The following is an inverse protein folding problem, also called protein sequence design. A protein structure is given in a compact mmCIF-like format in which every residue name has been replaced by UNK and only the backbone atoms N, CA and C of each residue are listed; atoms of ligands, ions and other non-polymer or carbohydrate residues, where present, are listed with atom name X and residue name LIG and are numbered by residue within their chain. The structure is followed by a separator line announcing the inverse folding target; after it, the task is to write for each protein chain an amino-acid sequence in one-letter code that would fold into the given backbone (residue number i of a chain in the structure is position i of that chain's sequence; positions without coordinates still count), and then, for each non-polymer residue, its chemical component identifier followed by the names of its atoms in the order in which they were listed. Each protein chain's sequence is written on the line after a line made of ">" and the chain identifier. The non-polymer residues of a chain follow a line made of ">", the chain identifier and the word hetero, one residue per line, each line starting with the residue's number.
data_IF_987658246748
#
_entry.id   IF_987658246748
#
_cell.length_a   1.000
_cell.length_b   1.000
_cell.length_c   1.000
_cell.angle_alpha   90.00
_cell.angle_beta   90.00
_cell.angle_gamma   90.00
#
_symmetry.space_group_name_H-M   'P 1'
#
loop_
_entity.id
_entity.type
_entity.pdbx_description
1 polymer ?
#
# COMPACT_ATOMS: atom_id res chain seq x y z
N UNK A 1 -2.61 -5.67 -15.64
CA UNK A 1 -2.35 -7.42 -15.37
C UNK A 1 -3.04 -8.23 -15.13
N UNK A 2 -3.95 -9.01 -15.17
CA UNK A 2 -4.89 -10.25 -15.16
C UNK A 2 -4.17 -11.04 -14.03
N UNK A 3 -4.28 -10.76 -12.11
CA UNK A 3 -3.27 -11.51 -11.16
C UNK A 3 -3.78 -13.40 -11.61
N UNK A 4 -2.38 -13.73 -11.94
CA UNK A 4 -2.50 -15.22 -12.06
C UNK A 4 -2.96 -15.83 -11.26
N UNK A 5 -3.14 -15.71 -9.72
CA UNK A 5 -2.92 -16.45 -8.90
C UNK A 5 -4.65 -16.20 -8.59
N UNK A 6 -5.99 -15.33 -9.09
CA UNK A 6 -7.13 -14.92 -8.93
C UNK A 6 -7.83 -15.92 -10.24
N UNK A 7 -7.02 -16.30 -11.28
CA UNK A 7 -7.35 -16.93 -12.31
C UNK A 7 -7.17 -18.53 -11.66
N UNK A 8 -6.06 -19.23 -10.94
CA UNK A 8 -5.62 -20.28 -10.71
C UNK A 8 -6.66 -20.93 -9.42
N UNK A 9 -7.13 -20.32 -8.65
CA UNK A 9 -7.96 -20.22 -7.49
C UNK A 9 -9.55 -20.29 -8.05
N UNK A 10 -9.78 -19.57 -8.99
CA UNK A 10 -11.29 -19.64 -9.83
C UNK A 10 -11.10 -21.27 -10.60
N UNK A 11 -10.19 -21.89 -11.07
CA UNK A 11 -9.34 -22.76 -11.80
C UNK A 11 -10.05 -23.85 -10.64
N UNK A 12 -9.13 -23.94 -9.79
CA UNK A 12 -9.58 -24.91 -8.71
C UNK A 12 -10.67 -24.96 -7.95
N UNK A 13 -11.23 -24.09 -8.09
CA UNK A 13 -12.74 -24.26 -7.38
C UNK A 13 -14.18 -24.96 -8.53
N UNK A 14 -13.69 -24.58 -9.43
CA UNK A 14 -14.28 -25.18 -10.21
C UNK A 14 -13.45 -26.73 -10.72
N UNK A 15 -12.71 -26.81 -10.57
CA UNK A 15 -12.58 -28.48 -11.21
C UNK A 15 -12.80 -29.13 -9.79
N UNK A 16 -12.78 -28.32 -8.31
CA UNK A 16 -13.20 -29.11 -7.42
C UNK A 16 -14.70 -29.56 -7.36
N UNK A 17 -15.60 -28.64 -7.85
CA UNK A 17 -17.04 -28.51 -8.24
C UNK A 17 -17.36 -29.79 -9.26
N UNK A 18 -16.43 -29.58 -10.04
CA UNK A 18 -16.54 -31.06 -11.06
C UNK A 18 -15.91 -32.04 -10.48
N UNK A 19 -15.46 -32.33 -9.75
CA UNK A 19 -14.80 -33.78 -9.22
C UNK A 19 -16.10 -34.25 -7.73
N UNK A 20 -16.48 -33.56 -7.08
CA UNK A 20 -17.49 -33.45 -6.35
C UNK A 20 -18.73 -34.15 -7.18
N UNK A 21 -19.14 -33.54 -8.25
CA UNK A 21 -20.23 -33.97 -9.07
C UNK A 21 -19.93 -35.12 -9.86
N UNK A 22 -19.08 -35.13 -10.39
CA UNK A 22 -18.53 -36.73 -10.84
C UNK A 22 -18.47 -37.72 -9.89
N UNK A 23 -18.10 -37.71 -8.37
CA UNK A 23 -18.21 -38.48 -7.55
C UNK A 23 -19.40 -38.59 -7.20
N UNK A 24 -20.66 -38.03 -6.97
CA UNK A 24 -22.03 -37.97 -6.51
C UNK A 24 -22.40 -38.92 -7.66
N UNK A 25 -22.28 -38.52 -9.07
CA UNK A 25 -22.73 -39.07 -10.32
C UNK A 25 -22.16 -40.50 -10.09
N UNK A 26 -20.89 -40.95 -9.62
CA UNK A 26 -20.49 -42.23 -9.68
C UNK A 26 -21.34 -43.16 -9.01
N UNK A 27 -21.01 -42.44 -7.59
CA UNK A 27 -22.35 -42.98 -6.27
C UNK A 27 -23.49 -43.52 -6.51
N UNK A 28 -24.01 -42.70 -7.41
CA UNK A 28 -25.60 -42.84 -7.32
C UNK A 28 -25.62 -43.77 -9.30
N UNK A 29 -24.71 -44.01 -10.06
CA UNK A 29 -24.64 -45.12 -10.74
C UNK A 29 -24.24 -46.79 -10.18
N UNK A 30 -23.55 -46.83 -9.43
CA UNK A 30 -23.11 -47.83 -8.51
C UNK A 30 -24.06 -48.28 -7.53
N UNK A 31 -25.08 -47.25 -6.97
CA UNK A 31 -26.05 -48.01 -5.60
C UNK A 31 -27.11 -48.49 -7.11
N UNK A 32 -26.72 -48.19 -8.04
CA UNK A 32 -27.87 -48.83 -8.94
C UNK A 32 -27.58 -50.37 -9.68
N UNK A 33 -26.40 -50.77 -9.15
CA UNK A 33 -25.82 -52.17 -9.97
C UNK A 33 -25.75 -53.15 -8.97
N UNK A 34 -24.81 -52.62 -7.61
CA UNK A 34 -23.71 -53.56 -6.77
C UNK A 34 -24.32 -53.36 -5.38
N UNK A 35 -25.38 -53.06 -4.48
CA UNK A 35 -25.20 -53.22 -3.29
C UNK A 35 -26.74 -53.14 -2.42
N UNK A 36 -26.44 -53.68 -1.38
CA UNK A 36 -27.48 -53.31 -0.15
C UNK A 36 -27.64 -51.89 0.06
N UNK A 37 -29.01 -51.03 0.22
CA UNK A 37 -29.29 -49.72 0.30
C UNK A 37 -28.25 -49.09 1.75
N UNK A 38 -28.37 -50.04 2.67
CA UNK A 38 -27.48 -49.74 3.53
C UNK A 38 -25.85 -48.96 3.08
N UNK A 39 -25.41 -49.92 2.90
CA UNK A 39 -24.15 -50.18 2.44
C UNK A 39 -23.75 -48.79 1.22
N UNK A 40 -24.80 -48.42 0.56
CA UNK A 40 -24.65 -47.34 -0.76
C UNK A 40 -24.41 -46.09 0.10
N UNK A 41 -25.51 -45.95 1.39
CA UNK A 41 -25.87 -44.61 2.07
C UNK A 41 -24.22 -44.46 2.96
N UNK A 42 -24.11 -45.05 3.54
CA UNK A 42 -22.67 -45.67 4.25
C UNK A 42 -21.34 -44.56 3.63
N UNK A 43 -21.17 -45.07 1.92
CA UNK A 43 -20.58 -45.01 1.01
C UNK A 43 -20.12 -43.60 0.93
N UNK A 44 -21.77 -42.73 0.50
CA UNK A 44 -21.68 -41.48 0.42
C UNK A 44 -21.72 -40.89 1.13
N UNK A 45 -22.07 -41.25 2.17
CA UNK A 45 -21.69 -40.61 3.71
C UNK A 45 -20.04 -40.12 4.06
N UNK A 46 -19.51 -41.28 3.93
CA UNK A 46 -18.22 -40.79 3.90
C UNK A 46 -17.54 -40.06 2.53
N UNK A 47 -17.69 -40.59 1.30
CA UNK A 47 -17.23 -39.45 0.36
C UNK A 47 -17.83 -38.14 0.48
N UNK A 48 -18.84 -37.76 1.14
CA UNK A 48 -19.32 -36.51 1.47
C UNK A 48 -18.93 -35.93 2.70
N UNK A 49 -18.36 -36.12 3.75
CA UNK A 49 -17.33 -36.02 5.22
C UNK A 49 -15.44 -35.77 4.37
N UNK A 50 -15.65 -36.54 3.49
CA UNK A 50 -14.17 -36.60 3.08
C UNK A 50 -14.43 -35.00 2.08
N UNK A 51 -15.03 -34.51 1.55
CA UNK A 51 -15.19 -33.76 0.55
C UNK A 51 -15.56 -32.50 1.07
N UNK A 52 -16.35 -32.71 2.34
CA UNK A 52 -16.32 -31.31 3.56
C UNK A 52 -15.29 -31.12 3.80
N UNK A 53 -14.31 -31.99 4.63
CA UNK A 53 -12.94 -31.69 5.21
C UNK A 53 -12.26 -31.29 4.48
N UNK A 54 -12.05 -31.38 2.77
CA UNK A 54 -10.88 -30.77 2.26
C UNK A 54 -11.75 -29.15 2.09
N UNK A 55 -13.26 -28.88 1.90
CA UNK A 55 -13.55 -27.65 1.51
C UNK A 55 -12.94 -27.13 3.02
N UNK A 56 -13.05 -27.16 4.23
CA UNK A 56 -12.94 -27.08 5.54
C UNK A 56 -11.51 -26.60 5.04
N UNK A 57 -10.60 -27.38 4.69
CA UNK A 57 -8.73 -27.14 4.67
C UNK A 57 -8.67 -25.96 3.48
N UNK A 58 -9.30 -25.52 2.71
CA UNK A 58 -9.21 -25.27 1.60
C UNK A 58 -9.90 -23.16 2.26
N UNK A 59 -11.16 -23.40 2.85
CA UNK A 59 -11.28 -22.60 3.50
C UNK A 59 -10.57 -22.03 4.12
N UNK A 60 -9.68 -22.58 5.46
CA UNK A 60 -8.85 -22.23 5.92
C UNK A 60 -7.41 -21.44 5.72
N UNK A 61 -7.17 -21.94 4.13
CA UNK A 61 -5.84 -21.67 3.90
C UNK A 61 -6.31 -20.18 3.14
N UNK A 62 -7.59 -19.60 2.66
CA UNK A 62 -7.85 -18.88 2.08
C UNK A 62 -8.07 -18.13 3.40
N UNK A 63 -8.72 -17.61 4.11
CA UNK A 63 -8.85 -17.45 5.30
C UNK A 63 -7.66 -16.50 6.00
N UNK A 64 -6.18 -17.75 5.78
CA UNK A 64 -5.54 -17.49 6.59
C UNK A 64 -4.19 -16.52 5.58
N UNK A 65 -4.81 -16.39 4.16
CA UNK A 65 -3.74 -15.91 3.33
C UNK A 65 -5.09 -14.21 3.15
N UNK A 66 -6.44 -14.23 3.06
CA UNK A 66 -6.61 -13.15 3.13
C UNK A 66 -6.66 -12.38 4.60
N UNK A 67 -6.64 -12.69 5.71
CA UNK A 67 -5.69 -12.12 7.21
C UNK A 67 -4.35 -11.69 7.01
N UNK A 68 -3.11 -12.26 6.37
CA UNK A 68 -2.01 -12.34 6.01
C UNK A 68 -2.01 -10.59 5.15
N UNK A 69 -2.97 -10.68 4.30
CA UNK A 69 -2.86 -9.94 3.30
C UNK A 69 -3.05 -8.56 3.82
N UNK A 70 -4.29 -8.24 5.12
CA UNK A 70 -4.89 -7.31 6.03
C UNK A 70 -3.85 -6.93 6.84
N UNK A 71 -3.10 -7.90 7.25
CA UNK A 71 -2.21 -7.38 8.40
C UNK A 71 -0.91 -7.04 7.68
N UNK A 72 -0.11 -6.55 6.74
CA UNK A 72 0.13 -6.47 5.67
C UNK A 72 1.19 -4.82 6.10
N UNK A 73 2.40 -4.57 6.32
CA UNK A 73 2.88 -3.23 5.97
C UNK A 73 2.20 -2.51 4.81
N UNK A 74 1.67 -1.43 4.06
CA UNK A 74 1.43 -0.82 3.33
C UNK A 74 2.44 0.76 3.61
N UNK A 75 3.21 1.05 2.55
CA UNK A 75 3.81 2.27 2.29
C UNK A 75 3.29 2.95 1.41
N UNK A 76 2.63 3.90 1.79
CA UNK A 76 2.29 4.56 0.45
C UNK A 76 3.50 6.39 0.25
N UNK A 77 3.83 7.03 -0.81
CA UNK A 77 4.55 8.22 -0.99
C UNK A 77 3.62 9.01 -2.22
N UNK A 78 3.43 10.12 -1.42
CA UNK A 78 2.55 11.20 -1.92
C UNK A 78 3.44 12.51 -2.05
N UNK A 79 2.87 13.33 -3.19
CA UNK A 79 3.74 14.75 -2.98
C UNK A 79 2.65 15.73 -2.34
N UNK A 80 2.59 16.43 -1.84
CA UNK A 80 1.48 17.41 -1.22
C UNK A 80 1.70 18.67 -1.31
N UNK A 81 1.20 19.99 -1.17
CA UNK A 81 1.89 21.00 -1.04
C UNK A 81 1.88 21.11 0.36
N UNK A 82 2.89 21.98 1.11
CA UNK A 82 3.10 22.51 2.83
C UNK A 82 1.78 23.09 3.05
N UNK A 83 1.41 22.77 4.49
CA UNK A 83 0.04 23.43 5.18
C UNK A 83 0.42 24.91 5.29
N UNK A 84 1.24 25.74 5.43
CA UNK A 84 1.46 27.05 5.33
C UNK A 84 2.02 27.77 4.02
N UNK A 85 2.81 26.99 3.25
CA UNK A 85 3.81 27.42 2.24
C UNK A 85 3.34 26.58 0.64
N UNK A 86 3.62 27.23 -0.35
CA UNK A 86 3.29 26.79 -2.08
C UNK A 86 4.71 25.66 -1.67
N UNK A 87 5.70 24.99 -0.90
CA UNK A 87 6.64 24.19 -0.94
C UNK A 87 6.01 22.70 -1.24
N UNK A 88 6.68 21.99 -2.09
CA UNK A 88 6.23 20.96 -2.19
C UNK A 88 7.30 19.64 -1.64
N UNK A 89 5.84 18.79 -0.59
CA UNK A 89 6.57 18.02 0.62
C UNK A 89 6.30 16.43 -0.17
N UNK A 90 7.05 15.97 -0.23
CA UNK A 90 6.90 14.40 0.01
C UNK A 90 6.85 13.85 0.92
N UNK A 91 5.95 13.12 1.48
CA UNK A 91 5.26 12.47 2.29
C UNK A 91 5.22 10.69 2.12
N UNK A 92 6.14 10.28 2.87
CA UNK A 92 6.30 8.54 3.03
C UNK A 92 5.40 8.41 4.13
N UNK A 93 4.47 7.49 4.00
CA UNK A 93 4.21 6.78 5.17
C UNK A 93 3.19 5.51 5.19
N UNK A 94 3.43 4.73 7.01
CA UNK A 94 3.24 3.54 6.50
C UNK A 94 1.26 3.77 7.11
N UNK A 95 0.54 3.22 5.73
CA UNK A 95 -0.93 3.31 6.54
C UNK A 95 -1.15 1.56 6.47
N UNK A 96 -0.07 0.44 6.71
CA UNK A 96 -0.90 -0.98 6.78
C UNK A 96 -0.69 -1.11 8.60
N UNK A 97 -1.44 -1.82 8.85
CA UNK A 97 -1.36 -2.18 10.37
C UNK A 97 -0.47 -2.56 11.18
N UNK A 98 0.89 -2.87 9.82
CA UNK A 98 2.16 -3.81 10.59
C UNK A 98 3.68 -2.94 10.70
N UNK A 99 4.05 -3.41 10.63
CA UNK A 99 5.56 -2.79 11.03
C UNK A 99 6.26 -3.51 9.46
N UNK A 100 6.86 -2.31 8.58
CA UNK A 100 7.62 -2.13 7.60
C UNK A 100 9.20 -2.52 8.07
N UNK A 101 10.16 -3.39 8.00
CA UNK A 101 11.50 -3.47 8.41
C UNK A 101 12.52 -3.12 7.08
N UNK A 102 13.36 -2.90 7.30
CA UNK A 102 14.83 -2.66 6.15
C UNK A 102 14.12 -2.05 5.14
N UNK A 103 13.50 -0.73 5.39
CA UNK A 103 12.93 0.14 3.80
C UNK A 103 13.75 0.71 3.32
N UNK A 104 14.22 0.50 1.91
CA UNK A 104 15.12 1.33 1.56
C UNK A 104 14.28 1.82 0.42
N UNK A 105 15.01 2.99 -0.57
CA UNK A 105 13.99 3.82 -1.04
C UNK A 105 14.81 4.22 -2.50
N UNK A 106 14.19 3.94 -4.11
CA UNK A 106 15.11 4.55 -4.59
C UNK A 106 14.34 5.41 -5.56
N UNK A 107 14.90 6.63 -6.22
CA UNK A 107 14.17 7.43 -6.96
C UNK A 107 14.84 7.25 -8.85
N UNK A 108 13.56 7.46 -9.32
CA UNK A 108 13.85 7.31 -11.01
C UNK A 108 12.95 8.30 -11.99
N UNK A 109 14.26 9.07 -12.65
CA UNK A 109 15.15 9.35 -11.71
C UNK A 109 16.02 9.93 -10.79
N UNK A 110 17.44 9.27 -10.61
CA UNK A 110 18.35 9.40 -9.49
C UNK A 110 17.74 11.05 -8.99
N UNK A 111 17.89 11.21 -7.97
CA UNK A 111 18.37 12.58 -6.98
C UNK A 111 19.52 12.84 -7.82
N UNK A 112 19.73 14.12 -8.06
CA UNK A 112 21.39 15.29 -8.42
C UNK A 112 22.39 15.04 -7.34
N UNK A 113 23.71 14.12 -7.61
CA UNK A 113 24.44 14.55 -6.43
C UNK A 113 25.18 15.77 -6.31
N UNK A 114 24.68 16.86 -5.28
CA UNK A 114 25.31 17.90 -5.14
C UNK A 114 26.40 17.89 -4.06
N UNK A 115 27.93 18.41 -4.28
CA UNK A 115 28.62 18.51 -3.47
C UNK A 115 29.43 19.76 -3.30
N UNK A 116 30.07 20.21 -2.81
CA UNK A 116 31.03 21.52 -2.25
C UNK A 116 29.82 22.77 -2.45
N UNK A 117 30.23 24.18 -3.19
CA UNK A 117 29.32 24.63 -3.66
C UNK A 117 27.89 24.60 -3.71
N UNK A 118 27.98 23.35 -5.10
CA UNK A 118 26.08 23.43 -5.44
C UNK A 118 25.73 22.79 -4.40
N UNK A 119 25.83 22.53 -3.18
CA UNK A 119 25.22 22.04 -2.25
C UNK A 119 25.00 23.00 -1.06
N UNK A 120 25.32 24.44 -1.20
CA UNK A 120 25.56 25.44 -0.11
C UNK A 120 24.35 25.70 -0.09
N UNK A 121 23.29 25.83 0.74
CA UNK A 121 21.89 26.23 0.81
C UNK A 121 20.81 25.32 -0.12
N UNK A 122 21.36 24.08 -0.24
CA UNK A 122 20.39 23.13 -1.06
C UNK A 122 19.46 21.97 -0.11
N UNK A 123 18.44 21.61 0.19
CA UNK A 123 17.91 20.77 0.65
C UNK A 123 18.04 19.12 -0.20
N UNK A 124 18.41 18.82 -1.53
CA UNK A 124 18.66 18.03 -1.65
C UNK A 124 19.77 16.83 -1.57
N UNK A 125 20.88 16.95 -0.93
CA UNK A 125 21.76 16.70 -0.22
C UNK A 125 21.27 15.81 1.06
N UNK A 126 20.40 16.43 1.85
CA UNK A 126 19.80 16.26 2.96
C UNK A 126 18.75 14.61 2.36
N UNK A 127 17.81 15.37 1.05
CA UNK A 127 16.75 13.96 0.62
C UNK A 127 17.88 13.13 0.06
N UNK A 128 19.12 13.15 -0.26
CA UNK A 128 19.94 12.08 -0.40
C UNK A 128 20.30 11.36 0.79
N UNK A 129 20.79 11.81 1.79
CA UNK A 129 21.58 10.99 2.92
C UNK A 129 20.21 10.63 3.43
N UNK A 130 19.18 10.80 3.30
CA UNK A 130 18.11 10.39 4.11
C UNK A 130 17.44 8.99 3.50
N UNK A 131 17.07 9.18 2.01
CA UNK A 131 16.97 8.08 1.39
C UNK A 131 17.96 7.03 0.64
N UNK A 132 19.03 7.41 1.38
CA UNK A 132 20.22 6.33 0.81
C UNK A 132 20.54 5.46 2.05
N UNK A 133 19.49 5.61 3.14
CA UNK A 133 19.84 4.96 4.26
C UNK A 133 18.66 3.84 4.65
N UNK A 134 19.04 2.73 4.91
CA UNK A 134 18.18 1.86 4.83
C UNK A 134 17.59 2.12 6.32
N UNK A 135 16.19 2.43 6.44
CA UNK A 135 15.07 2.53 7.58
C UNK A 135 15.40 1.32 8.66
N UNK A 136 15.35 0.92 9.19
CA UNK A 136 15.55 -0.63 10.14
C UNK A 136 14.26 -0.77 10.34
N UNK A 137 13.39 0.19 10.46
CA UNK A 137 11.84 0.36 11.67
C UNK A 137 10.81 1.12 10.67
N UNK A 138 9.83 0.85 10.60
CA UNK A 138 9.32 1.89 10.02
C UNK A 138 7.68 1.81 10.60
N UNK A 139 7.20 2.15 12.11
CA UNK A 139 6.09 1.28 12.38
C UNK A 139 4.67 1.71 11.73
N UNK A 140 3.67 1.32 12.31
CA UNK A 140 2.34 1.69 11.90
C UNK A 140 1.48 3.13 11.89
N UNK A 141 1.44 3.91 11.12
CA UNK A 141 1.20 4.99 11.32
C UNK A 141 2.70 6.50 11.28
N UNK A 142 3.63 5.57 11.12
CA UNK A 142 4.84 6.30 10.89
C UNK A 142 4.89 7.39 9.79
N UNK A 143 5.22 8.58 9.70
CA UNK A 143 5.14 9.58 8.77
C UNK A 143 6.58 10.61 8.86
N UNK A 144 7.27 10.31 7.52
CA UNK A 144 8.61 10.76 7.72
C UNK A 144 7.82 12.33 6.34
N UNK A 145 7.84 13.64 6.93
CA UNK A 145 7.53 14.98 5.89
C UNK A 145 9.19 15.23 5.58
N UNK A 146 9.59 15.54 3.86
CA UNK A 146 10.62 16.35 3.89
C UNK A 146 10.09 17.30 2.61
N UNK A 147 10.67 18.16 2.56
CA UNK A 147 10.76 19.58 1.44
C UNK A 147 11.29 18.68 0.28
N UNK A 148 10.48 18.48 -0.79
CA UNK A 148 11.48 18.20 -1.96
C UNK A 148 11.48 19.27 -3.11
N UNK A 149 10.93 20.41 -3.34
CA UNK A 149 10.98 21.34 -3.91
C UNK A 149 10.69 22.71 -3.25
N UNK A 150 10.97 23.81 -3.63
CA UNK A 150 10.67 25.14 -2.80
C UNK A 150 10.35 25.88 -4.26
N UNK A 151 9.10 26.78 -3.83
CA UNK A 151 8.90 27.77 -5.09
C UNK A 151 9.51 29.12 -4.37
N UNK A 152 10.22 29.91 -5.27
CA UNK A 152 10.18 29.43 -6.81
C UNK A 152 11.56 27.99 -6.68
N UNK A 153 11.29 27.07 -7.66
CA UNK A 153 12.34 26.12 -7.93
C UNK A 153 13.52 26.52 -7.68
N UNK A 154 14.53 26.20 -6.76
CA UNK A 154 16.03 26.34 -6.10
C UNK A 154 16.22 25.17 -6.27
N UNK A 155 15.61 23.71 -6.21
CA UNK A 155 16.02 22.84 -5.88
C UNK A 155 16.24 21.81 -7.18
N UNK A 156 17.34 21.33 -7.57
CA UNK A 156 17.40 20.50 -8.73
C UNK A 156 16.73 19.36 -9.13
N UNK A 157 15.71 18.91 -8.50
CA UNK A 157 15.10 17.77 -8.05
C UNK A 157 14.37 17.54 -9.64
N UNK A 158 14.20 16.14 -9.94
CA UNK A 158 13.16 15.65 -11.12
C UNK A 158 11.94 16.49 -11.00
N UNK A 159 11.22 16.84 -11.75
CA UNK A 159 10.23 17.21 -11.49
C UNK A 159 8.95 16.32 -10.97
N UNK A 160 8.86 14.93 -12.56
CA UNK A 160 8.72 14.13 -12.60
C UNK A 160 9.27 12.71 -12.02
N UNK A 161 9.36 12.23 -11.21
CA UNK A 161 9.86 10.59 -10.62
C UNK A 161 9.19 9.68 -10.45
N UNK A 162 9.63 8.49 -10.53
CA UNK A 162 9.32 7.42 -9.48
C UNK A 162 9.82 6.79 -8.33
N UNK A 163 9.17 6.81 -7.48
CA UNK A 163 9.38 6.48 -5.67
C UNK A 163 9.30 4.75 -5.48
N UNK A 164 10.32 3.74 -5.89
CA UNK A 164 10.41 2.78 -5.48
C UNK A 164 10.35 2.36 -3.75
N UNK A 165 9.82 1.85 -3.17
CA UNK A 165 10.12 1.27 -1.83
C UNK A 165 10.03 0.41 -1.77
N UNK A 166 11.25 -0.69 -1.46
CA UNK A 166 11.08 -2.01 -1.14
C UNK A 166 11.47 -2.20 0.40
N UNK A 167 10.79 -3.03 0.97
CA UNK A 167 10.56 -3.70 2.03
C UNK A 167 10.30 -4.85 2.66
N UNK A 168 10.43 -5.19 4.19
CA UNK A 168 9.59 -6.49 4.66
C UNK A 168 8.79 -6.27 5.72
N UNK A 169 8.27 -7.73 5.37
CA UNK A 169 7.06 -7.46 7.11
C UNK A 169 7.91 -8.37 8.27
N UNK A 170 6.90 -7.97 9.09
CA UNK A 170 7.50 -9.11 10.30
C UNK A 170 8.22 -10.54 10.36
N UNK A 171 7.27 -11.03 9.08
CA UNK A 171 7.71 -12.43 8.53
C UNK A 171 9.03 -12.52 7.96
N UNK A 172 9.37 -11.40 7.71
CA UNK A 172 10.49 -11.68 6.55
C UNK A 172 10.24 -11.56 4.71
N UNK A 173 9.19 -11.32 4.56
CA UNK A 173 8.39 -11.07 2.91
C UNK A 173 8.46 -10.09 2.70
N UNK A 174 9.41 -9.56 1.77
CA UNK A 174 9.40 -8.72 0.94
C UNK A 174 8.51 -7.85 0.13
N UNK A 175 8.31 -6.74 -0.27
CA UNK A 175 7.23 -6.04 -0.93
C UNK A 175 8.09 -5.08 -1.47
N UNK A 176 7.85 -4.81 -2.47
CA UNK A 176 7.67 -3.73 -3.63
C UNK A 176 6.66 -3.00 -4.09
N UNK A 177 6.49 -1.45 -3.46
CA UNK A 177 5.49 -0.26 -3.92
C UNK A 177 6.53 0.30 -4.97
N UNK A 178 5.84 1.13 -6.21
CA UNK A 178 6.39 2.11 -6.75
C UNK A 178 5.13 3.48 -7.20
N UNK A 179 5.70 4.62 -6.70
CA UNK A 179 4.78 5.50 -6.80
C UNK A 179 5.48 6.64 -7.75
N UNK A 180 4.59 6.93 -8.88
CA UNK A 180 5.20 7.82 -10.32
C UNK A 180 4.44 9.05 -8.94
N UNK A 181 5.24 9.98 -9.27
CA UNK A 181 4.61 11.13 -8.45
C UNK A 181 5.31 12.39 -8.92
N UNK A 182 4.65 13.25 -9.35
CA UNK A 182 4.88 14.69 -10.41
C UNK A 182 4.88 16.07 -9.04
N UNK A 183 5.80 16.88 -9.27
CA UNK A 183 5.42 18.42 -8.72
C UNK A 183 4.67 19.00 -9.21
N UNK A 184 4.35 18.98 -10.83
CA UNK A 184 4.05 19.66 -12.13
C UNK A 184 2.23 20.32 -11.25
N UNK A 185 1.90 18.92 -10.98
CA UNK A 185 0.35 18.81 -10.53
C UNK A 185 0.45 19.77 -9.42
N UNK A 186 0.75 20.39 -8.65
CA UNK A 186 1.27 21.09 -7.38
C UNK A 186 1.08 22.79 -7.97
N UNK A 187 1.80 23.35 -9.23
CA UNK A 187 2.26 24.51 -9.91
C UNK A 187 1.07 24.88 -10.57
N UNK A 188 -0.14 23.40 -11.42
CA UNK A 188 -1.21 23.74 -11.81
C UNK A 188 -2.41 24.00 -11.37
N UNK A 189 -2.21 23.85 -9.72
CA UNK A 189 -3.14 23.80 -8.79
C UNK A 189 -3.80 25.08 -8.51
N UNK A 190 -5.01 25.78 -8.96
CA UNK A 190 -5.72 27.14 -8.84
C UNK A 190 -5.92 26.69 -7.37
N UNK A 191 -5.38 28.40 -6.49
CA UNK A 191 -5.93 27.60 -5.30
C UNK A 191 -6.51 29.23 -4.71
N UNK A 192 -8.09 29.15 -4.28
CA UNK A 192 -9.02 30.04 -3.74
C UNK A 192 -8.22 31.41 -2.73
N UNK A 193 -6.88 31.03 -1.93
CA UNK A 193 -5.95 31.81 -1.33
C UNK A 193 -5.39 32.77 -1.91
N UNK A 194 -5.68 33.91 -2.08
CA UNK A 194 -4.43 34.77 -2.81
C UNK A 194 -3.29 35.16 -2.13
N UNK A 195 -1.73 34.80 -3.43
CA UNK A 195 -0.67 34.72 -2.57
C UNK A 195 -0.46 36.49 -2.37
N UNK A 196 -0.43 36.56 -1.44
CA UNK A 196 -0.13 38.43 -1.00
C UNK A 196 0.70 38.36 0.11
N UNK A 197 2.10 39.21 -0.34
CA UNK A 197 2.88 38.90 0.91
C UNK A 197 2.56 40.44 1.88
N UNK A 198 1.40 40.68 1.92
CA UNK A 198 1.00 41.99 2.39
C UNK A 198 0.77 41.17 3.89
N UNK A 199 1.06 42.40 4.67
CA UNK A 199 1.37 42.24 6.47
C UNK A 199 -0.27 41.98 6.89
N UNK A 200 -1.23 42.28 6.21
CA UNK A 200 -2.48 42.46 6.29
C UNK A 200 -3.23 41.00 6.34
N UNK A 201 -2.34 40.43 4.99
CA UNK A 201 -3.19 39.17 4.68
C UNK A 201 -2.36 37.88 5.35
N UNK A 202 -1.57 37.82 6.15
CA UNK A 202 -0.82 37.12 7.11
C UNK A 202 -1.03 37.42 8.16
N UNK A 203 -1.63 38.41 8.65
CA UNK A 203 -2.64 38.19 9.89
C UNK A 203 -3.75 37.47 9.47
N UNK A 204 -4.36 37.11 8.60
CA UNK A 204 -5.74 37.04 8.43
C UNK A 204 -5.32 35.75 8.28
N UNK A 205 -4.33 34.56 7.94
CA UNK A 205 -3.83 33.58 7.42
C UNK A 205 -3.40 33.43 8.87
N UNK A 206 -2.82 33.79 10.05
CA UNK A 206 -2.81 33.37 11.32
C UNK A 206 -4.09 33.39 11.77
N UNK A 207 -4.43 34.14 12.02
CA UNK A 207 -6.27 33.87 12.88
C UNK A 207 -6.65 32.65 11.87
N UNK A 208 -6.79 32.26 10.50
CA UNK A 208 -7.44 31.07 10.33
C UNK A 208 -6.48 30.28 10.72
N UNK A 209 -5.21 29.89 10.80
CA UNK A 209 -4.90 29.08 11.42
C UNK A 209 -5.28 28.79 13.01
N UNK A 210 -4.64 29.34 13.62
CA UNK A 210 -5.60 29.43 15.05
C UNK A 210 -6.88 28.82 15.32
N UNK A 211 -7.81 29.73 13.87
CA UNK A 211 -9.15 28.81 13.84
C UNK A 211 -9.23 27.48 13.74
N UNK A 212 -8.30 27.17 13.01
CA UNK A 212 -8.50 25.56 12.36
C UNK A 212 -7.87 24.99 13.55
N UNK A 213 -6.74 25.29 14.54
CA UNK A 213 -6.50 24.69 15.76
C UNK A 213 -7.50 24.63 16.57
N UNK A 214 -8.04 25.89 17.04
CA UNK A 214 -9.43 25.60 17.65
C UNK A 214 -10.42 24.28 17.54
N UNK A 215 -10.75 24.74 16.36
CA UNK A 215 -11.66 23.61 15.67
C UNK A 215 -11.28 21.90 15.91
N UNK A 216 -9.70 22.22 15.26
CA UNK A 216 -9.00 20.84 15.54
C UNK A 216 -9.00 20.30 17.00
N UNK A 217 -9.23 21.39 18.05
CA UNK A 217 -8.66 20.50 19.52
C UNK A 217 -9.84 20.67 20.69
N UNK A 218 -11.31 21.26 19.51
CA UNK A 218 -12.86 21.35 20.24
C UNK A 218 -13.55 20.09 19.44
N UNK A 219 -12.94 18.89 18.54
CA UNK A 219 -13.78 17.53 18.64
C UNK A 219 -12.79 16.37 18.88
N UNK A 220 -12.18 16.50 19.75
CA UNK A 220 -11.70 15.56 20.36
C UNK A 220 -12.09 15.16 21.93
#
# INVERSE_FOLDING_TARGET
>A
MANPLKAAVKFASRAFVGIGLLLVIAGLLASRHWAAPTTTWTAMGSIATVAAAFAAIWTLFALKQDSRDRTRPVMIAEIRPAVLSEVAELIVRNVGPSVAKNVTFAFHPELPKLEGIDAAGKLTPYLQRRYSRTMPTFGPGMIIHDVYQTNPPYEPVPDDFTLKIDYYDTHGRRYSDSYELTVKALRDHTRSTPTGDDESELQRRLVRAVEAIARGVGRR
#
